data_IF_871055315729
#
_entry.id   IF_871055315729
#
_cell.length_a   1.000
_cell.length_b   1.000
_cell.length_c   1.000
_cell.angle_alpha   90.00
_cell.angle_beta   90.00
_cell.angle_gamma   90.00
#
_symmetry.space_group_name_H-M   'P 1'
#
loop_
_entity.id
_entity.type
_entity.pdbx_description
1 polymer ?
#
# COMPACT_ATOMS: atom_id res chain seq x y z
N UNK A 1 -15.49 6.45 6.97
CA UNK A 1 -16.14 7.35 6.67
C UNK A 1 -16.64 8.82 7.22
N UNK A 2 -16.85 9.98 6.52
CA UNK A 2 -17.28 11.31 7.24
C UNK A 2 -18.38 12.02 6.72
N UNK A 3 -18.76 13.18 7.68
CA UNK A 3 -19.28 13.81 6.98
C UNK A 3 -18.71 14.85 6.28
N UNK A 4 -19.17 15.65 5.42
CA UNK A 4 -18.90 16.65 4.55
C UNK A 4 -18.70 17.86 5.50
N UNK A 5 -19.17 17.83 6.61
CA UNK A 5 -19.24 18.87 8.17
C UNK A 5 -17.51 18.34 8.90
N UNK A 6 -17.24 17.58 8.21
CA UNK A 6 -15.65 16.80 9.37
C UNK A 6 -15.84 15.83 10.41
N UNK A 7 -17.67 15.64 10.84
CA UNK A 7 -17.83 14.56 11.91
C UNK A 7 -17.34 13.68 11.29
N UNK A 8 -16.35 12.53 11.82
CA UNK A 8 -16.51 10.80 11.83
C UNK A 8 -17.62 10.05 12.10
N UNK A 9 -18.18 9.40 11.14
CA UNK A 9 -19.32 8.77 11.23
C UNK A 9 -18.90 7.23 11.46
N UNK A 10 -17.83 6.31 10.98
CA UNK A 10 -17.28 5.31 10.99
C UNK A 10 -16.11 4.82 10.29
N UNK A 11 -15.14 3.96 11.49
CA UNK A 11 -13.75 4.09 11.51
C UNK A 11 -13.43 2.50 11.38
N UNK A 12 -13.09 2.15 10.23
CA UNK A 12 -12.50 0.91 10.34
C UNK A 12 -10.95 0.60 9.69
N UNK A 13 -10.13 -0.30 10.86
CA UNK A 13 -8.65 0.00 10.93
C UNK A 13 -8.63 -1.80 10.81
N UNK A 14 -7.50 -2.04 10.02
CA UNK A 14 -6.85 -3.49 9.42
C UNK A 14 -5.55 -3.72 9.18
N UNK A 15 -4.72 -4.43 9.91
CA UNK A 15 -3.88 -5.19 8.86
C UNK A 15 -3.97 -5.52 7.52
N UNK A 16 -3.25 -5.36 6.95
CA UNK A 16 -3.91 -5.89 4.80
C UNK A 16 -2.36 -5.83 4.44
N UNK A 17 -2.33 -6.40 3.22
CA UNK A 17 -0.88 -6.92 2.05
C UNK A 17 -1.15 -5.76 1.47
N UNK A 18 0.08 -5.11 0.63
CA UNK A 18 0.66 -4.25 -0.15
C UNK A 18 -0.62 -4.32 -1.00
N UNK A 19 -1.17 -4.97 -1.50
CA UNK A 19 -2.12 -4.74 -3.05
C UNK A 19 -2.90 -4.04 -2.82
N UNK A 20 -4.03 -4.68 -1.44
CA UNK A 20 -4.89 -3.53 -0.91
C UNK A 20 -4.25 -2.04 -0.36
N UNK A 21 -3.02 -1.91 -0.48
CA UNK A 21 -2.95 -0.38 -0.40
C UNK A 21 -2.69 0.50 -1.06
N UNK A 22 -2.36 -0.49 -2.35
CA UNK A 22 -2.50 0.40 -3.83
C UNK A 22 -3.58 1.42 -3.84
N UNK A 23 -4.64 1.26 -3.52
CA UNK A 23 -5.60 1.85 -3.38
C UNK A 23 -6.11 3.33 -2.17
N UNK A 24 -5.36 4.01 -1.84
CA UNK A 24 -5.30 5.01 -1.16
C UNK A 24 -6.49 6.19 -1.89
N UNK A 25 -6.60 7.17 -0.83
CA UNK A 25 -7.36 8.54 -1.53
C UNK A 25 -8.54 8.47 -0.41
N UNK A 26 -9.29 9.86 -1.20
CA UNK A 26 -10.65 10.25 -0.72
C UNK A 26 -11.96 10.58 -1.99
N UNK A 27 -12.76 9.16 -1.56
CA UNK A 27 -13.72 9.47 -2.66
C UNK A 27 -15.22 10.00 -2.39
N UNK A 28 -15.90 10.85 -2.94
CA UNK A 28 -17.00 11.99 -2.53
C UNK A 28 -18.27 11.23 -2.55
N UNK A 29 -19.32 10.58 -1.55
CA UNK A 29 -20.34 10.19 -2.20
C UNK A 29 -21.59 11.39 -2.10
N UNK A 30 -21.72 12.05 -3.03
CA UNK A 30 -22.63 13.07 -3.00
C UNK A 30 -24.35 12.98 -2.86
N UNK A 31 -24.51 11.70 -3.10
CA UNK A 31 -26.01 11.66 -2.75
C UNK A 31 -26.19 11.53 -1.43
N UNK A 32 -25.20 11.17 -0.59
CA UNK A 32 -25.16 11.20 1.25
C UNK A 32 -24.64 12.02 1.96
N UNK A 33 -23.98 13.02 1.40
CA UNK A 33 -23.18 13.86 1.61
C UNK A 33 -22.11 13.12 2.70
N UNK A 34 -21.41 12.49 2.15
CA UNK A 34 -20.29 11.58 3.30
C UNK A 34 -18.83 11.55 1.82
N UNK A 35 -18.04 11.19 2.55
CA UNK A 35 -16.55 11.24 2.15
C UNK A 35 -15.90 9.74 2.69
N UNK A 36 -15.05 9.21 2.04
CA UNK A 36 -14.73 7.98 2.39
C UNK A 36 -13.35 8.28 1.86
N UNK A 37 -12.29 8.33 3.24
CA UNK A 37 -10.81 8.72 3.03
C UNK A 37 -9.94 7.06 3.47
N UNK A 38 -9.46 6.94 2.56
CA UNK A 38 -8.76 5.39 3.13
C UNK A 38 -7.06 5.85 3.27
N UNK A 39 -6.19 5.17 3.68
CA UNK A 39 -4.99 5.25 3.87
C UNK A 39 -3.98 4.09 4.35
N UNK A 40 -3.04 4.16 3.76
CA UNK A 40 -1.96 2.91 4.50
C UNK A 40 -0.89 3.83 4.97
N UNK A 41 -0.57 2.51 6.46
CA UNK A 41 0.72 3.21 6.48
C UNK A 41 1.56 1.85 7.50
N UNK A 42 2.94 2.05 7.59
CA UNK A 42 3.96 0.88 7.75
C UNK A 42 4.22 1.26 9.18
N UNK A 43 4.44 0.12 9.84
CA UNK A 43 5.44 -0.23 11.68
C UNK A 43 4.00 -0.17 12.34
N UNK A 44 4.37 -0.35 13.59
CA UNK A 44 3.67 -0.66 14.92
C UNK A 44 2.90 0.39 15.21
N UNK A 45 1.40 0.36 15.29
CA UNK A 45 0.33 1.48 16.15
C UNK A 45 0.95 2.41 15.04
N UNK A 46 1.13 2.60 13.65
CA UNK A 46 1.35 3.49 12.82
C UNK A 46 -0.08 4.48 12.29
N UNK A 47 -1.49 3.94 12.62
CA UNK A 47 -2.41 3.80 12.45
C UNK A 47 -3.21 4.62 13.27
N UNK A 48 -2.64 5.54 14.25
CA UNK A 48 -3.59 6.24 15.26
C UNK A 48 -3.83 6.99 14.43
N UNK A 49 -3.45 7.91 13.86
CA UNK A 49 -4.37 9.35 12.97
C UNK A 49 -5.70 8.97 11.96
N UNK A 50 -6.57 9.59 11.54
CA UNK A 50 -7.37 9.86 10.58
C UNK A 50 -7.49 10.08 9.64
N UNK A 51 -7.37 9.64 8.28
CA UNK A 51 -7.41 10.62 7.10
C UNK A 51 -8.50 11.05 7.20
N UNK A 52 -8.48 12.76 6.60
CA UNK A 52 -9.44 13.55 6.26
C UNK A 52 -9.55 14.03 4.80
N UNK A 53 -8.25 14.19 4.47
CA UNK A 53 -8.14 14.64 3.16
C UNK A 53 -7.39 13.94 2.07
N UNK A 54 -7.24 14.20 1.13
CA UNK A 54 -6.81 13.76 0.16
C UNK A 54 -4.99 13.60 0.16
N UNK A 55 -4.45 14.63 1.24
CA UNK A 55 -3.01 15.19 1.57
C UNK A 55 -2.67 13.62 2.25
N UNK A 56 -3.57 13.17 3.22
CA UNK A 56 -3.37 12.53 4.46
C UNK A 56 -3.97 10.95 4.14
N UNK A 57 -4.84 10.89 3.28
CA UNK A 57 -5.43 9.62 2.34
C UNK A 57 -4.45 8.93 1.67
N UNK A 58 -2.83 8.65 1.59
CA UNK A 58 -1.95 8.15 1.21
C UNK A 58 -1.23 7.05 1.76
N UNK A 59 -0.61 6.42 1.12
CA UNK A 59 0.30 4.98 1.79
C UNK A 59 1.58 5.90 2.36
N UNK A 60 1.70 5.97 3.28
CA UNK A 60 2.88 6.11 4.29
C UNK A 60 3.88 4.85 4.80
N UNK A 61 5.05 4.86 4.03
CA UNK A 61 5.92 3.81 4.25
C UNK A 61 6.95 4.33 4.83
N UNK A 62 7.61 3.59 5.99
CA UNK A 62 9.49 3.73 5.95
C UNK A 62 10.41 3.09 5.03
N UNK A 63 9.84 2.02 4.66
CA UNK A 63 10.63 1.20 3.22
C UNK A 63 10.30 1.95 2.57
N UNK A 64 11.49 1.72 1.15
CA UNK A 64 11.22 2.49 -0.23
C UNK A 64 10.74 1.13 -1.03
N UNK A 65 9.37 1.64 -1.47
CA UNK A 65 8.49 0.58 -2.17
C UNK A 65 8.58 -0.21 -3.42
N UNK A 66 10.11 0.28 -3.92
CA UNK A 66 11.34 -0.02 -5.06
C UNK A 66 12.36 -1.03 -4.80
N UNK A 67 11.78 -2.21 -3.30
CA UNK A 67 12.81 -3.10 -3.05
C UNK A 67 12.19 -4.14 -3.62
N UNK A 68 12.76 -4.10 -4.85
CA UNK A 68 12.05 -5.93 -6.01
C UNK A 68 13.59 -6.21 -5.91
N UNK A 69 13.94 -7.39 -5.21
CA UNK A 69 14.74 -7.95 -5.75
C UNK A 69 14.16 -9.18 -6.94
N UNK A 70 13.57 -8.19 -7.72
CA UNK A 70 13.23 -8.88 -8.88
C UNK A 70 14.08 -9.70 -9.46
N UNK A 71 14.49 -10.85 -9.70
CA UNK A 71 15.56 -11.46 -10.59
C UNK A 71 16.39 -11.85 -9.68
N UNK A 72 16.83 -13.43 -9.21
CA UNK A 72 18.26 -13.94 -9.70
C UNK A 72 18.38 -15.66 -9.19
N UNK A 73 17.20 -15.81 -8.53
CA UNK A 73 17.09 -17.61 -8.61
C UNK A 73 17.14 -18.30 -9.71
N UNK A 74 16.47 -17.84 -10.56
CA UNK A 74 16.12 -18.65 -12.23
C UNK A 74 17.65 -18.21 -13.19
N UNK A 75 18.27 -17.29 -13.24
CA UNK A 75 18.87 -16.50 -14.22
C UNK A 75 20.29 -17.04 -13.62
N UNK A 76 20.39 -17.22 -12.33
CA UNK A 76 21.41 -17.56 -11.75
C UNK A 76 21.93 -19.52 -11.97
N UNK A 77 20.91 -19.88 -12.29
CA UNK A 77 20.94 -21.45 -12.32
C UNK A 77 20.56 -21.71 -13.94
N UNK A 78 19.94 -20.91 -14.35
CA UNK A 78 20.57 -21.24 -16.10
C UNK A 78 21.88 -20.71 -16.50
N UNK A 79 22.19 -19.65 -15.99
CA UNK A 79 24.10 -18.97 -16.13
C UNK A 79 25.10 -20.34 -15.56
N UNK A 80 24.71 -20.92 -14.60
CA UNK A 80 25.50 -21.71 -14.14
C UNK A 80 25.26 -23.41 -14.98
N UNK A 81 23.86 -23.44 -15.14
CA UNK A 81 24.12 -24.71 -16.30
C UNK A 81 24.83 -24.96 -17.23
N UNK A 82 24.53 -23.33 -18.24
CA UNK A 82 25.23 -22.82 -19.81
C UNK A 82 27.00 -23.20 -19.22
N UNK A 83 27.73 -22.65 -18.04
CA UNK A 83 29.25 -22.67 -17.76
C UNK A 83 29.65 -23.94 -17.67
N UNK A 84 28.75 -24.90 -16.89
CA UNK A 84 29.02 -26.44 -16.51
C UNK A 84 28.71 -27.28 -18.26
N UNK A 85 28.12 -26.56 -19.35
CA UNK A 85 27.90 -27.39 -20.30
C UNK A 85 28.84 -27.02 -21.27
N UNK A 86 29.59 -26.03 -21.05
CA UNK A 86 30.80 -25.65 -22.23
C UNK A 86 32.20 -25.75 -21.29
N UNK A 87 32.55 -26.64 -20.58
CA UNK A 87 33.31 -27.21 -19.74
C UNK A 87 33.91 -29.05 -20.22
N UNK A 88 32.62 -29.49 -20.96
CA UNK A 88 32.47 -30.73 -21.31
C UNK A 88 32.68 -30.91 -22.76
#
# INVERSE_FOLDING_TARGET
MMRVTGESVSVTKRCVPLEDCLSTGCTYVKHEEYKICTSCCEGTICNLPLPRNASDAVFTTLSPLSSTPGLSGRAVLTAVCLLLGLMA
#
